data_IF_458014966921
#
_entry.id   IF_458014966921
#
_cell.length_a   1.000
_cell.length_b   1.000
_cell.length_c   1.000
_cell.angle_alpha   90.00
_cell.angle_beta   90.00
_cell.angle_gamma   90.00
#
_symmetry.space_group_name_H-M   'P 1'
#
loop_
_entity.id
_entity.type
_entity.pdbx_description
1 polymer ?
#
# COMPACT_ATOMS: atom_id res chain seq x y z
N UNK A 1 -20.19 13.43 33.18
CA UNK A 1 -19.05 13.21 32.44
C UNK A 1 -18.63 12.03 31.61
N UNK A 2 -18.93 12.15 30.14
CA UNK A 2 -18.12 11.04 29.65
C UNK A 2 -16.76 10.55 29.75
N UNK A 3 -16.42 9.64 30.26
CA UNK A 3 -15.16 8.85 30.23
C UNK A 3 -14.36 8.93 28.87
N UNK A 4 -12.71 8.72 28.72
CA UNK A 4 -12.04 9.05 27.62
C UNK A 4 -12.50 7.32 26.67
N UNK A 5 -12.58 6.48 27.52
CA UNK A 5 -13.18 5.17 26.74
C UNK A 5 -14.16 4.84 25.92
N UNK A 6 -15.50 6.08 27.05
CA UNK A 6 -16.62 6.21 26.28
C UNK A 6 -16.25 6.91 25.23
N UNK A 7 -16.17 8.19 24.89
CA UNK A 7 -15.82 8.99 23.62
C UNK A 7 -15.34 8.41 22.55
N UNK A 8 -13.97 7.28 22.92
CA UNK A 8 -13.34 6.70 21.88
C UNK A 8 -14.37 5.00 21.22
N UNK A 9 -15.55 4.86 22.04
CA UNK A 9 -15.90 3.84 22.01
C UNK A 9 -16.94 4.26 21.06
N UNK A 10 -17.48 5.71 21.16
CA UNK A 10 -18.53 6.21 20.84
C UNK A 10 -17.63 6.34 18.75
N UNK A 11 -16.74 6.77 19.12
CA UNK A 11 -15.93 7.69 17.82
C UNK A 11 -16.26 5.91 17.16
N UNK A 12 -15.94 4.81 17.80
CA UNK A 12 -15.30 3.82 16.92
C UNK A 12 -16.45 3.23 16.06
N UNK A 13 -17.93 3.31 16.78
CA UNK A 13 -19.29 3.30 16.00
C UNK A 13 -19.33 4.70 15.33
N UNK A 14 -19.19 5.66 15.53
CA UNK A 14 -18.92 6.40 14.40
C UNK A 14 -18.26 5.90 12.44
N UNK A 15 -17.05 5.72 12.99
CA UNK A 15 -16.19 5.34 12.33
C UNK A 15 -16.69 4.34 10.94
N UNK A 16 -17.66 2.82 12.11
CA UNK A 16 -18.35 2.03 11.55
C UNK A 16 -19.41 2.53 10.59
N UNK A 17 -20.27 3.31 11.23
CA UNK A 17 -21.86 3.76 10.55
C UNK A 17 -21.20 4.64 8.92
N UNK A 18 -20.25 5.39 8.85
CA UNK A 18 -19.63 5.89 7.74
C UNK A 18 -18.49 5.15 7.01
N UNK A 19 -18.49 3.39 7.28
CA UNK A 19 -18.18 2.51 6.28
C UNK A 19 -17.05 2.66 6.32
N UNK A 20 -16.30 3.05 6.90
CA UNK A 20 -14.59 3.57 6.89
C UNK A 20 -13.54 2.27 6.83
N UNK A 21 -12.73 2.33 6.32
CA UNK A 21 -11.40 0.40 6.21
C UNK A 21 -11.60 0.25 7.67
N UNK A 22 -11.54 -1.11 8.16
CA UNK A 22 -11.20 -1.18 9.94
C UNK A 22 -9.50 -0.95 10.12
N UNK A 23 -8.92 -1.22 8.88
CA UNK A 23 -7.19 0.18 9.28
C UNK A 23 -7.48 1.29 9.43
N UNK A 24 -8.31 2.47 8.65
CA UNK A 24 -8.32 3.24 8.98
C UNK A 24 -9.07 3.90 10.57
N UNK A 25 -10.13 2.51 11.04
CA UNK A 25 -10.34 2.48 11.97
C UNK A 25 -9.87 2.61 13.73
N UNK A 26 -8.58 2.06 13.57
CA UNK A 26 -7.69 1.54 14.19
C UNK A 26 -6.41 2.56 14.36
N UNK A 27 -6.26 3.23 13.56
CA UNK A 27 -4.93 4.32 13.32
C UNK A 27 -5.86 5.06 13.89
N UNK A 28 -7.67 5.54 13.38
CA UNK A 28 -8.01 6.94 13.83
C UNK A 28 -8.34 6.62 15.86
N UNK A 29 -8.78 5.45 16.07
CA UNK A 29 -9.31 5.10 17.41
C UNK A 29 -7.30 5.45 18.33
N UNK A 30 -6.63 4.98 17.65
CA UNK A 30 -5.09 5.20 17.86
C UNK A 30 -4.73 6.24 18.59
N UNK A 31 -4.73 7.38 17.40
CA UNK A 31 -4.21 8.44 17.63
C UNK A 31 -4.74 9.53 18.06
N UNK A 32 -6.41 9.50 18.22
CA UNK A 32 -7.06 10.09 19.16
C UNK A 32 -7.20 9.53 20.70
N UNK A 33 -7.02 8.42 21.17
CA UNK A 33 -6.21 7.99 22.41
C UNK A 33 -4.92 8.70 22.51
N UNK A 34 -4.10 8.85 21.74
CA UNK A 34 -2.76 9.46 22.49
C UNK A 34 -2.96 10.93 22.68
N UNK A 35 -3.66 11.67 21.73
CA UNK A 35 -4.28 12.83 21.47
C UNK A 35 -5.00 13.60 22.82
N UNK A 36 -5.69 12.29 23.77
CA UNK A 36 -6.53 12.48 24.72
C UNK A 36 -5.51 12.52 25.87
N UNK A 37 -4.71 11.61 25.92
CA UNK A 37 -3.70 10.78 26.61
C UNK A 37 -2.52 12.22 26.93
N UNK A 38 -2.09 13.08 25.89
CA UNK A 38 -1.80 14.17 25.95
C UNK A 38 -2.31 15.27 26.47
N UNK A 39 -3.65 15.56 26.27
CA UNK A 39 -3.93 17.02 26.74
C UNK A 39 -4.21 16.74 28.30
N UNK A 40 -5.03 15.21 29.08
CA UNK A 40 -4.91 15.09 29.73
C UNK A 40 -6.39 15.96 31.03
N UNK A 41 -7.56 16.61 29.83
CA UNK A 41 -8.18 17.48 30.04
C UNK A 41 -9.83 16.48 29.84
N UNK A 42 -11.03 16.91 30.48
CA UNK A 42 -12.12 16.22 30.16
C UNK A 42 -12.33 16.89 28.68
N UNK A 43 -13.00 16.46 28.09
CA UNK A 43 -13.28 16.03 26.47
C UNK A 43 -14.22 17.65 26.33
N UNK A 44 -14.57 18.12 26.76
CA UNK A 44 -15.81 19.40 26.82
C UNK A 44 -14.56 20.48 27.03
N UNK A 45 -13.73 20.35 27.31
CA UNK A 45 -13.06 21.42 27.58
C UNK A 45 -12.17 21.68 26.46
N UNK A 46 -11.74 20.47 25.11
CA UNK A 46 -10.84 20.47 24.51
C UNK A 46 -11.08 21.41 23.38
N UNK A 47 -10.55 21.90 22.83
CA UNK A 47 -10.22 22.69 21.92
C UNK A 47 -9.34 22.86 20.52
N UNK A 48 -9.42 23.58 19.90
CA UNK A 48 -8.44 24.00 18.45
C UNK A 48 -6.90 24.09 18.87
N UNK A 49 -7.03 25.11 20.34
CA UNK A 49 -5.31 25.09 20.76
C UNK A 49 -4.84 23.97 21.21
N UNK A 50 -5.60 23.24 21.75
CA UNK A 50 -5.00 21.48 22.42
C UNK A 50 -4.54 20.80 20.99
N UNK A 51 -5.43 20.74 19.92
CA UNK A 51 -5.02 19.93 19.01
C UNK A 51 -4.20 20.80 18.28
N UNK A 52 -3.63 22.29 17.92
CA UNK A 52 -2.61 22.62 17.49
C UNK A 52 -1.64 22.45 18.20
N UNK A 53 -1.35 22.67 19.52
CA UNK A 53 -0.19 22.34 20.66
C UNK A 53 0.22 20.78 19.88
N UNK A 54 -0.49 19.89 20.22
CA UNK A 54 -0.22 18.64 20.32
C UNK A 54 0.34 18.38 18.56
N UNK A 55 -0.50 18.66 17.87
CA UNK A 55 0.30 18.38 16.29
C UNK A 55 1.72 19.28 16.21
N UNK A 56 2.16 20.06 16.94
CA UNK A 56 3.27 21.11 16.78
C UNK A 56 4.45 20.37 17.81
N UNK A 57 4.04 19.57 18.57
CA UNK A 57 4.97 18.64 19.80
C UNK A 57 4.83 17.70 18.87
N UNK A 58 4.45 16.87 18.08
CA UNK A 58 4.37 15.54 17.52
C UNK A 58 5.69 16.49 16.05
N UNK A 59 5.53 17.19 15.36
CA UNK A 59 5.96 17.93 14.71
C UNK A 59 7.96 18.02 14.98
N UNK A 60 7.98 18.46 16.29
CA UNK A 60 9.34 19.38 17.31
C UNK A 60 9.86 17.97 17.60
N UNK A 61 9.16 16.98 17.69
CA UNK A 61 9.90 15.71 18.61
C UNK A 61 10.68 15.27 17.14
N UNK A 62 10.51 15.46 15.97
CA UNK A 62 10.80 14.94 14.96
C UNK A 62 11.22 13.44 14.53
N UNK A 63 10.55 12.37 15.19
CA UNK A 63 10.73 11.53 15.64
C UNK A 63 9.37 10.62 14.48
N UNK A 64 8.55 11.74 14.09
CA UNK A 64 7.44 10.89 12.87
C UNK A 64 7.66 11.72 11.83
N UNK A 65 7.36 10.70 10.77
CA UNK A 65 7.20 11.03 9.49
C UNK A 65 5.80 12.31 9.51
N UNK A 66 6.29 13.67 8.13
CA UNK A 66 5.07 14.21 8.04
C UNK A 66 3.77 13.45 7.86
N UNK A 67 3.69 12.45 6.99
CA UNK A 67 2.27 11.67 6.92
C UNK A 67 1.85 11.59 7.53
N UNK A 68 2.62 10.36 8.65
CA UNK A 68 2.09 10.02 10.07
C UNK A 68 1.17 11.18 10.64
N UNK A 69 2.47 12.35 11.20
CA UNK A 69 1.39 14.04 11.20
C UNK A 69 0.05 14.42 10.55
N UNK A 70 0.44 14.06 9.52
CA UNK A 70 -1.01 14.24 8.86
C UNK A 70 -2.28 13.44 9.18
N UNK A 71 -1.51 11.98 9.32
CA UNK A 71 -2.82 11.26 10.17
C UNK A 71 -3.38 11.13 11.36
N UNK A 72 -2.70 11.72 12.43
CA UNK A 72 -3.23 12.48 13.59
C UNK A 72 -3.93 12.99 13.07
N UNK A 73 -3.49 14.53 12.28
CA UNK A 73 -4.45 15.83 12.18
C UNK A 73 -5.66 15.06 11.53
N UNK A 74 -5.70 14.43 10.49
CA UNK A 74 -6.92 13.81 10.34
C UNK A 74 -7.92 12.81 11.43
N UNK A 75 -7.21 12.39 12.22
CA UNK A 75 -8.07 11.59 13.10
C UNK A 75 -8.30 12.58 14.46
N UNK A 76 -8.13 13.19 14.49
CA UNK A 76 -8.34 14.83 15.33
C UNK A 76 -9.92 15.23 14.54
N UNK A 77 -9.36 15.96 13.67
CA UNK A 77 -10.33 16.34 12.68
C UNK A 77 -11.64 15.83 12.86
N UNK A 78 -11.36 14.91 12.60
CA UNK A 78 -12.79 13.47 12.55
C UNK A 78 -13.26 13.26 13.75
N UNK A 79 -12.79 12.91 14.76
CA UNK A 79 -13.31 13.38 16.34
C UNK A 79 -14.28 14.67 16.77
N UNK A 80 -13.41 15.10 15.99
CA UNK A 80 -14.13 16.44 16.91
C UNK A 80 -14.89 17.36 15.92
N UNK A 81 -15.03 16.99 14.48
CA UNK A 81 -16.17 17.22 13.21
C UNK A 81 -17.66 16.02 13.64
N UNK A 82 -16.93 15.11 14.20
CA UNK A 82 -18.47 13.49 14.03
C UNK A 82 -18.69 13.17 15.10
N UNK A 83 -17.42 12.99 16.21
CA UNK A 83 -17.99 12.45 17.10
C UNK A 83 -18.36 13.55 18.16
N UNK A 84 -17.54 14.65 18.34
CA UNK A 84 -18.29 15.97 19.38
C UNK A 84 -19.07 16.60 18.69
N UNK A 85 -19.36 16.51 17.02
CA UNK A 85 -19.96 17.46 16.90
C UNK A 85 -19.66 18.77 16.87
N UNK A 86 -18.28 19.33 16.61
CA UNK A 86 -17.61 20.74 16.72
C UNK A 86 -17.30 20.61 15.75
N UNK A 87 -17.08 21.92 15.24
CA UNK A 87 -16.47 22.49 13.78
C UNK A 87 -14.95 22.99 14.34
N UNK A 88 -14.06 22.24 13.68
CA UNK A 88 -12.69 23.23 13.80
C UNK A 88 -12.17 24.13 12.95
N UNK A 89 -11.08 25.52 13.49
CA UNK A 89 -10.92 26.21 12.22
C UNK A 89 -10.02 25.34 11.57
N UNK A 90 -10.01 25.15 10.13
CA UNK A 90 -9.27 24.03 9.16
C UNK A 90 -7.82 25.22 9.12
N UNK A 91 -7.96 26.04 8.77
CA UNK A 91 -6.75 27.25 8.64
C UNK A 91 -5.64 27.45 9.85
N UNK A 92 -6.38 27.09 10.66
CA UNK A 92 -4.91 26.95 12.10
C UNK A 92 -4.55 25.71 12.05
N UNK A 93 -5.37 24.64 11.41
CA UNK A 93 -4.95 23.00 11.43
C UNK A 93 -4.31 22.81 10.10
N UNK A 94 -3.00 22.95 9.61
CA UNK A 94 -3.00 23.07 8.03
C UNK A 94 -2.67 21.74 8.04
N UNK A 95 -2.63 20.82 6.79
CA UNK A 95 -1.75 19.69 6.41
C UNK A 95 -0.46 20.20 6.07
N UNK A 96 0.20 19.07 6.65
CA UNK A 96 2.04 19.60 6.77
C UNK A 96 2.35 18.80 5.11
N UNK A 97 2.92 19.64 4.23
CA UNK A 97 3.67 19.71 2.94
C UNK A 97 4.47 18.79 3.32
N UNK A 98 4.18 17.31 2.17
CA UNK A 98 5.34 16.26 2.34
C UNK A 98 6.04 16.70 1.46
N UNK A 99 7.69 16.51 1.97
CA UNK A 99 8.13 16.50 0.31
C UNK A 99 7.67 14.93 -0.68
N UNK A 100 7.52 15.46 -1.54
CA UNK A 100 7.49 14.22 -2.52
C UNK A 100 9.10 13.81 -3.35
N UNK A 101 9.39 12.85 -2.30
CA UNK A 101 10.36 11.78 -2.76
C UNK A 101 10.07 10.89 -3.88
N UNK A 102 10.89 10.99 -4.76
CA UNK A 102 10.25 9.63 -5.82
C UNK A 102 10.51 8.47 -5.33
N UNK A 103 9.64 7.68 -5.10
CA UNK A 103 10.02 6.05 -4.52
C UNK A 103 11.05 5.44 -4.83
N UNK A 104 12.05 4.62 -4.14
CA UNK A 104 13.05 4.25 -4.74
C UNK A 104 12.68 2.66 -5.13
N UNK A 105 12.80 2.53 -6.60
CA UNK A 105 12.58 1.48 -7.44
C UNK A 105 14.29 0.51 -7.33
N UNK A 106 13.60 -0.92 -7.61
CA UNK A 106 14.43 -1.98 -7.82
C UNK A 106 14.32 -1.82 -9.56
N UNK A 107 15.52 -2.06 -9.73
CA UNK A 107 16.23 -2.11 -11.56
C UNK A 107 15.83 -3.75 -11.60
N UNK A 108 15.65 -3.77 -12.92
CA UNK A 108 15.43 -5.21 -13.72
C UNK A 108 16.34 -6.64 -13.12
N UNK A 109 17.68 -5.96 -12.79
CA UNK A 109 18.40 -6.74 -12.91
C UNK A 109 18.63 -7.37 -11.07
N UNK A 110 18.24 -6.22 -10.17
CA UNK A 110 17.70 -6.49 -8.54
C UNK A 110 17.19 -6.96 -8.60
N UNK A 111 15.57 -6.75 -9.15
CA UNK A 111 14.32 -7.55 -9.28
C UNK A 111 14.54 -9.18 -9.72
N UNK A 112 14.94 -8.93 -11.22
CA UNK A 112 15.53 -11.17 -11.26
C UNK A 112 16.49 -11.48 -10.14
N UNK A 113 17.29 -10.85 -9.25
CA UNK A 113 18.21 -11.18 -8.80
C UNK A 113 17.28 -12.04 -7.38
N UNK A 114 16.56 -10.89 -7.00
CA UNK A 114 15.63 -11.03 -5.83
C UNK A 114 14.70 -12.31 -5.69
N UNK A 115 14.24 -12.46 -7.33
CA UNK A 115 12.85 -13.37 -7.37
C UNK A 115 14.19 -14.68 -7.81
N UNK A 116 14.92 -14.83 -8.34
CA UNK A 116 16.08 -16.07 -8.82
C UNK A 116 16.37 -16.40 -7.80
N UNK A 117 17.03 -15.65 -6.64
CA UNK A 117 17.74 -16.30 -5.57
C UNK A 117 16.96 -16.89 -4.72
N UNK A 118 15.77 -16.51 -4.71
CA UNK A 118 14.83 -16.62 -3.46
C UNK A 118 14.72 -17.97 -3.60
N UNK A 119 14.92 -18.82 -2.20
CA UNK A 119 15.10 -20.15 -2.25
C UNK A 119 13.83 -20.68 -1.51
N UNK A 120 13.23 -19.89 -0.92
CA UNK A 120 11.67 -20.07 -0.17
C UNK A 120 10.51 -20.12 -1.09
N UNK A 121 9.82 -21.07 -1.72
CA UNK A 121 9.21 -20.85 -2.67
C UNK A 121 7.51 -20.19 -2.63
N UNK A 122 7.38 -20.06 -1.30
CA UNK A 122 6.11 -19.56 -0.77
C UNK A 122 6.38 -18.03 -0.69
N UNK A 123 7.82 -17.45 -0.78
CA UNK A 123 8.12 -16.37 -0.65
C UNK A 123 8.28 -15.41 -2.28
N UNK A 124 8.90 -16.85 -2.74
CA UNK A 124 9.21 -16.24 -4.18
C UNK A 124 8.03 -16.47 -5.15
N UNK A 125 6.92 -17.01 -5.08
CA UNK A 125 5.24 -16.97 -4.89
C UNK A 125 4.67 -15.74 -4.84
N UNK A 126 4.93 -14.71 -3.74
CA UNK A 126 4.70 -13.40 -3.44
C UNK A 126 4.95 -12.37 -4.01
N UNK A 127 6.88 -12.23 -4.20
CA UNK A 127 7.72 -11.15 -5.15
C UNK A 127 6.86 -11.67 -6.74
N UNK A 128 6.79 -12.88 -7.44
CA UNK A 128 6.40 -12.71 -8.51
C UNK A 128 4.56 -12.39 -8.82
N UNK A 129 4.12 -12.45 -7.87
CA UNK A 129 2.74 -11.66 -7.84
C UNK A 129 2.74 -10.45 -7.87
N UNK A 130 3.31 -9.90 -7.06
CA UNK A 130 3.81 -8.45 -6.64
C UNK A 130 4.67 -7.86 -7.75
N UNK A 131 5.19 -8.37 -8.47
CA UNK A 131 6.36 -7.73 -9.86
C UNK A 131 5.40 -8.28 -11.09
N UNK A 132 4.82 -9.69 -10.76
CA UNK A 132 4.50 -10.13 -12.72
C UNK A 132 2.82 -9.14 -12.49
N UNK A 133 1.95 -9.29 -11.60
CA UNK A 133 0.66 -8.92 -11.62
C UNK A 133 0.33 -7.38 -10.96
N UNK A 134 1.86 -6.96 -9.83
CA UNK A 134 1.34 -5.36 -9.61
C UNK A 134 0.43 -5.49 -8.44
N UNK A 135 0.24 -6.52 -7.84
CA UNK A 135 -1.00 -6.56 -6.56
C UNK A 135 -0.15 -5.81 -5.15
N UNK A 136 -0.92 -5.24 -4.76
CA UNK A 136 -0.58 -4.77 -3.14
C UNK A 136 -0.40 -6.03 -2.54
N UNK A 137 0.52 -5.81 -1.34
CA UNK A 137 0.61 -7.00 -0.19
C UNK A 137 -0.63 -7.19 0.37
N UNK A 138 -1.30 -6.45 0.68
CA UNK A 138 -2.99 -7.01 1.20
C UNK A 138 -3.76 -7.84 0.19
N UNK A 139 -3.51 -7.20 -1.00
CA UNK A 139 -4.19 -8.51 -1.55
C UNK A 139 -3.70 -9.52 -2.03
N UNK A 140 -2.41 -9.73 -2.18
CA UNK A 140 -1.32 -10.93 -1.41
C UNK A 140 -2.11 -11.77 -0.80
N UNK A 141 -2.53 -11.17 0.24
CA UNK A 141 -2.61 -12.21 1.24
C UNK A 141 -4.20 -12.12 1.61
N UNK A 142 -4.81 -11.83 0.91
CA UNK A 142 -6.42 -12.10 0.47
C UNK A 142 -6.27 -12.58 -0.83
N UNK A 143 -5.63 -13.08 -1.51
CA UNK A 143 -5.96 -13.90 -2.75
C UNK A 143 -6.61 -15.65 -2.50
N UNK A 144 -7.21 -15.78 -3.20
CA UNK A 144 -8.27 -17.41 -3.14
C UNK A 144 -7.28 -17.90 -4.47
N UNK A 145 -7.34 -19.54 -4.77
CA UNK A 145 -7.11 -20.23 -5.03
C UNK A 145 -7.81 -19.86 -6.23
N UNK A 146 -9.39 -19.73 -6.56
CA UNK A 146 -10.36 -19.55 -7.61
C UNK A 146 -9.85 -18.15 -8.22
N UNK A 147 -9.17 -17.17 -7.54
CA UNK A 147 -8.76 -15.80 -8.14
C UNK A 147 -7.84 -16.11 -9.63
N UNK A 148 -7.01 -17.30 -8.92
CA UNK A 148 -5.94 -17.61 -10.33
C UNK A 148 -6.83 -18.33 -11.63
N UNK A 149 -7.14 -17.04 -12.52
CA UNK A 149 -7.26 -18.11 -13.93
C UNK A 149 -6.28 -18.63 -14.99
N UNK A 150 -5.67 -19.87 -14.77
CA UNK A 150 -4.58 -20.22 -15.48
C UNK A 150 -5.40 -20.18 -17.17
N UNK A 151 -5.94 -20.31 -17.12
CA UNK A 151 -6.66 -20.55 -18.60
C UNK A 151 -6.57 -18.80 -19.13
N UNK A 152 -6.90 -18.09 -18.91
CA UNK A 152 -7.13 -16.73 -19.44
C UNK A 152 -5.66 -16.04 -18.52
N UNK A 153 -5.01 -16.60 -18.28
CA UNK A 153 -3.56 -15.72 -17.38
C UNK A 153 -3.54 -14.67 -16.74
N UNK A 154 -4.51 -14.68 -15.89
CA UNK A 154 -5.17 -13.77 -14.84
C UNK A 154 -5.19 -13.71 -13.63
N UNK A 155 -5.30 -13.01 -12.74
CA UNK A 155 -5.48 -13.00 -11.28
C UNK A 155 -6.85 -12.00 -11.45
N UNK A 156 -7.76 -12.20 -10.77
CA UNK A 156 -9.11 -11.50 -10.29
C UNK A 156 -8.56 -10.91 -8.74
N UNK A 157 -8.73 -9.97 -8.68
CA UNK A 157 -8.41 -8.87 -7.44
C UNK A 157 -9.65 -8.43 -6.58
N UNK A 158 -10.11 -8.89 -5.82
CA UNK A 158 -11.37 -8.38 -4.94
C UNK A 158 -11.05 -7.54 -4.11
N UNK A 159 -12.50 -6.59 -4.31
CA UNK A 159 -12.40 -5.64 -3.29
C UNK A 159 -10.85 -4.30 -3.08
N UNK A 160 -10.61 -4.32 -3.98
CA UNK A 160 -9.03 -3.46 -4.17
C UNK A 160 -9.59 -2.02 -3.17
N UNK A 161 -8.42 -1.07 -3.60
CA UNK A 161 -8.56 0.37 -2.90
C UNK A 161 -9.89 1.07 -3.74
N UNK A 162 -11.02 1.64 -2.75
CA UNK A 162 -12.30 1.84 -3.42
C UNK A 162 -13.41 0.52 -4.03
N UNK A 163 -13.43 -0.55 -3.20
CA UNK A 163 -14.47 -1.56 -3.56
C UNK A 163 -14.70 -1.85 -4.95
N UNK A 164 -13.58 -1.70 -5.86
CA UNK A 164 -14.00 -2.14 -7.73
C UNK A 164 -12.59 -3.46 -7.59
N UNK A 165 -13.27 -4.01 -8.07
CA UNK A 165 -12.74 -5.60 -8.56
C UNK A 165 -12.02 -5.35 -9.78
N UNK A 166 -11.17 -5.95 -10.23
CA UNK A 166 -10.04 -5.72 -11.81
C UNK A 166 -9.05 -7.44 -11.79
N UNK A 167 -8.99 -7.44 -12.80
CA UNK A 167 -8.62 -8.32 -13.32
C UNK A 167 -6.69 -7.66 -13.42
N UNK A 168 -5.96 -8.80 -13.46
CA UNK A 168 -4.36 -8.41 -13.85
C UNK A 168 -3.66 -9.76 -14.44
N UNK A 169 -2.29 -9.21 -14.62
CA UNK A 169 -1.70 -10.12 -15.08
C UNK A 169 -1.60 -11.89 -14.59
N UNK A 170 -1.56 -12.57 -14.86
CA UNK A 170 -0.69 -14.03 -14.27
C UNK A 170 0.12 -13.94 -15.52
N UNK A 171 2.14 -14.12 -15.37
CA UNK A 171 2.86 -14.75 -15.70
C UNK A 171 3.11 -16.24 -15.68
N UNK A 172 3.55 -16.56 -16.90
CA UNK A 172 3.61 -17.95 -16.58
C UNK A 172 4.60 -18.53 -15.97
N UNK A 173 5.79 -18.30 -15.25
CA UNK A 173 6.79 -18.15 -14.11
C UNK A 173 5.72 -18.42 -13.01
N UNK A 174 4.82 -16.95 -12.98
CA UNK A 174 4.44 -16.98 -11.41
C UNK A 174 3.26 -18.56 -11.43
N UNK A 175 2.64 -18.54 -12.70
CA UNK A 175 2.22 -19.89 -12.58
C UNK A 175 2.33 -21.46 -12.43
N UNK A 176 3.89 -21.37 -13.01
CA UNK A 176 4.62 -22.57 -12.54
C UNK A 176 5.03 -22.71 -11.15
N UNK A 177 5.47 -21.54 -10.29
CA UNK A 177 5.98 -21.41 -9.24
C UNK A 177 4.63 -21.50 -8.20
N UNK A 178 3.49 -21.41 -8.57
CA UNK A 178 2.62 -21.53 -7.43
C UNK A 178 1.84 -22.70 -7.83
N UNK A 179 2.09 -23.53 -8.81
CA UNK A 179 1.88 -25.05 -9.03
C UNK A 179 2.83 -26.01 -7.66
N UNK A 180 3.94 -25.55 -8.20
CA UNK A 180 4.55 -25.89 -7.41
C UNK A 180 5.03 -25.76 -5.56
N UNK A 181 4.52 -24.56 -5.32
CA UNK A 181 4.11 -24.40 -4.22
C UNK A 181 3.15 -25.24 -3.27
N UNK A 182 2.26 -25.56 -4.39
CA UNK A 182 0.96 -26.01 -3.76
C UNK A 182 1.01 -27.76 -3.63
N UNK A 183 2.14 -27.88 -4.93
CA UNK A 183 2.13 -29.28 -4.47
C UNK A 183 3.63 -29.61 -3.83
N UNK A 184 4.70 -28.80 -3.18
CA UNK A 184 5.44 -29.17 -2.54
C UNK A 184 4.93 -29.01 -0.82
N UNK A 185 4.38 -27.58 -0.52
CA UNK A 185 3.57 -27.43 1.02
C UNK A 185 2.26 -27.61 1.44
N UNK A 186 1.08 -28.29 0.13
CA UNK A 186 0.15 -29.02 0.34
C UNK A 186 -0.37 -28.25 1.60
N UNK A 187 -0.76 -27.15 1.30
CA UNK A 187 -1.21 -26.22 2.99
C UNK A 187 -2.66 -26.43 3.16
N UNK A 188 -3.28 -26.64 4.72
CA UNK A 188 -4.22 -27.04 4.98
C UNK A 188 -5.24 -25.49 4.70
N UNK A 189 -6.12 -25.70 3.86
CA UNK A 189 -6.56 -24.67 3.49
C UNK A 189 -8.50 -25.01 3.17
N UNK A 190 -8.65 -25.10 4.37
CA UNK A 190 -10.54 -25.33 3.94
C UNK A 190 -10.76 -24.40 3.78
N UNK A 191 -10.64 -22.25 3.90
CA UNK A 191 -11.05 -21.40 3.41
C UNK A 191 -10.55 -20.85 1.93
N UNK A 192 -9.88 -21.50 1.77
CA UNK A 192 -9.68 -21.60 0.28
C UNK A 192 -8.54 -20.20 -0.01
N UNK A 193 -7.72 -20.08 0.43
CA UNK A 193 -6.82 -19.18 0.54
C UNK A 193 -5.60 -19.55 -0.58
N UNK A 194 -4.80 -18.65 -1.20
CA UNK A 194 -4.10 -18.75 -1.68
C UNK A 194 -2.44 -19.43 -0.86
N UNK A 195 -2.80 -18.13 0.34
CA UNK A 195 -1.07 -18.55 1.06
C UNK A 195 -1.77 -18.60 2.58
N UNK A 196 -2.52 -19.43 2.94
CA UNK A 196 -2.56 -19.72 4.34
C UNK A 196 -2.27 -19.14 5.41
N UNK A 197 -3.04 -19.19 6.73
CA UNK A 197 -1.88 -19.11 7.78
C UNK A 197 -1.31 -20.55 8.42
N UNK A 198 -0.26 -20.35 9.36
CA UNK A 198 -0.20 -21.14 9.80
C UNK A 198 -1.46 -22.61 9.86
N UNK A 199 -2.37 -22.25 10.74
CA UNK A 199 -3.54 -22.76 11.17
C UNK A 199 -4.10 -22.89 10.03
N UNK A 200 -4.11 -22.74 8.87
CA UNK A 200 -5.58 -22.61 7.56
C UNK A 200 -6.68 -22.15 7.99
N UNK A 201 -7.24 -21.10 9.17
CA UNK A 201 -7.89 -20.41 9.37
C UNK A 201 -8.06 -19.22 8.91
N UNK A 202 -6.95 -18.64 8.52
CA UNK A 202 -6.17 -17.09 8.09
C UNK A 202 -6.13 -17.40 6.90
N UNK A 203 -5.44 -16.13 5.99
CA UNK A 203 -4.64 -15.70 5.20
C UNK A 203 -3.48 -15.02 5.98
N UNK A 204 -2.37 -15.29 5.51
CA UNK A 204 -0.89 -14.81 5.82
C UNK A 204 -1.31 -13.38 6.16
N UNK A 205 -0.94 -13.04 7.17
CA UNK A 205 -0.49 -11.09 7.66
C UNK A 205 0.35 -10.82 6.63
N UNK A 206 -0.04 -9.33 6.60
CA UNK A 206 0.32 -8.37 5.92
C UNK A 206 2.08 -8.32 5.96
N UNK A 207 2.44 -8.09 7.53
CA UNK A 207 3.60 -8.25 8.22
C UNK A 207 4.46 -9.81 7.87
N UNK A 208 3.92 -10.73 7.61
CA UNK A 208 4.32 -11.27 7.23
C UNK A 208 5.00 -11.75 5.90
N UNK A 209 4.32 -10.91 4.84
CA UNK A 209 4.84 -11.14 3.44
C UNK A 209 5.79 -9.44 3.26
N UNK A 210 5.60 -9.22 3.94
CA UNK A 210 6.66 -7.76 4.21
C UNK A 210 8.08 -8.23 5.08
N UNK A 211 7.61 -9.05 6.28
CA UNK A 211 8.88 -9.45 6.57
C UNK A 211 10.12 -10.55 5.88
N UNK A 212 9.22 -11.26 4.84
CA UNK A 212 9.67 -11.83 3.66
C UNK A 212 10.66 -11.60 2.94
N UNK A 213 10.18 -10.32 2.41
CA UNK A 213 10.76 -9.22 1.46
C UNK A 213 12.36 -8.69 2.15
N UNK A 214 11.90 -8.40 3.23
CA UNK A 214 12.99 -7.52 3.66
C UNK A 214 14.42 -8.24 4.52
N UNK A 215 14.07 -10.15 4.49
CA UNK A 215 14.78 -11.22 4.78
C UNK A 215 15.35 -11.25 3.30
N UNK A 216 14.75 -11.80 2.54
CA UNK A 216 15.40 -12.29 1.26
C UNK A 216 15.93 -10.65 0.35
N UNK A 217 15.57 -9.06 0.26
CA UNK A 217 16.36 -8.30 0.07
C UNK A 217 17.47 -7.97 0.79
N UNK A 218 18.07 -8.59 2.42
CA UNK A 218 19.15 -8.12 2.82
C UNK A 218 19.81 -9.36 2.31
N UNK A 219 19.49 -10.82 1.94
CA UNK A 219 20.31 -11.52 2.15
C UNK A 219 20.45 -11.56 0.52
N UNK A 220 20.10 -11.05 -0.18
CA UNK A 220 20.74 -10.53 -1.78
C UNK A 220 21.38 -9.72 -1.77
N UNK A 221 21.92 -9.36 -0.90
CA UNK A 221 22.68 -8.55 -0.70
C UNK A 221 22.25 -6.76 -1.41
N UNK A 222 20.67 -6.26 -1.43
CA UNK A 222 19.95 -5.26 -1.97
C UNK A 222 20.57 -4.21 -0.49
N UNK A 223 20.99 -3.03 -1.36
CA UNK A 223 21.32 -1.88 -0.29
C UNK A 223 20.32 -0.84 0.00
N UNK A 224 18.95 -0.94 -1.01
CA UNK A 224 18.05 0.22 -1.54
C UNK A 224 17.38 -0.14 0.11
N UNK A 225 16.65 1.05 0.64
CA UNK A 225 15.85 1.01 1.82
C UNK A 225 14.33 0.73 0.82
N UNK A 226 13.73 -0.57 0.29
CA UNK A 226 12.69 -0.88 0.15
C UNK A 226 11.83 -1.66 0.89
N UNK A 227 10.87 -1.12 0.67
CA UNK A 227 9.45 -2.36 0.69
C UNK A 227 9.03 -2.94 -0.32
N UNK A 228 8.06 -4.23 0.30
CA UNK A 228 7.30 -5.03 -0.87
C UNK A 228 6.49 -3.96 -2.11
N UNK A 229 6.33 -2.99 -1.54
CA UNK A 229 5.51 -2.25 -2.81
C UNK A 229 6.75 -1.75 -3.98
N UNK A 230 7.81 -1.77 -3.75
CA UNK A 230 9.00 -1.50 -4.70
C UNK A 230 8.70 -2.10 -6.16
N UNK A 231 8.39 -3.96 -5.83
CA UNK A 231 8.11 -4.80 -6.65
C UNK A 231 6.90 -4.30 -7.86
N UNK A 232 6.14 -3.76 -6.65
CA UNK A 232 4.54 -3.22 -7.46
C UNK A 232 5.24 -1.71 -8.21
N UNK A 233 5.73 -1.02 -7.69
CA UNK A 233 6.69 0.02 -8.43
C UNK A 233 7.37 -0.32 -9.62
N UNK A 234 8.36 -1.51 -9.56
CA UNK A 234 8.98 -2.01 -10.73
C UNK A 234 8.15 -2.40 -11.65
N UNK A 235 6.69 -3.47 -11.62
CA UNK A 235 5.63 -3.46 -12.51
C UNK A 235 5.66 -2.69 -13.52
N UNK A 236 5.16 -1.27 -12.80
CA UNK A 236 4.50 -0.50 -13.53
C UNK A 236 5.46 0.49 -14.07
N UNK A 237 6.56 1.00 -13.73
CA UNK A 237 7.70 1.35 -14.34
C UNK A 237 8.15 0.50 -15.07
N UNK A 238 8.42 -0.82 -15.29
CA UNK A 238 9.31 -1.54 -16.65
C UNK A 238 7.97 -1.82 -17.60
N UNK A 239 7.02 -2.09 -17.09
CA UNK A 239 5.61 -2.01 -18.16
C UNK A 239 6.08 -0.86 -19.06
N UNK A 240 5.91 0.46 -18.52
CA UNK A 240 5.63 2.18 -19.23
C UNK A 240 6.94 2.09 -20.31
N UNK A 241 8.30 1.25 -19.80
CA UNK A 241 9.26 1.23 -20.30
C UNK A 241 9.36 0.35 -21.22
N UNK A 242 8.53 -0.59 -21.51
CA UNK A 242 8.12 -1.81 -22.68
C UNK A 242 6.62 -1.36 -23.40
N UNK A 243 6.66 0.02 -22.98
CA UNK A 243 5.84 0.55 -24.17
C UNK A 243 4.49 0.50 -23.77
N UNK A 244 3.75 -0.45 -22.64
CA UNK A 244 2.17 0.20 -21.98
C UNK A 244 2.19 1.50 -22.08
N UNK A 245 0.62 1.53 -22.11
CA UNK A 245 0.70 2.75 -22.07
C UNK A 245 -0.49 2.87 -20.55
N UNK A 246 0.19 4.54 -19.93
CA UNK A 246 -0.06 5.10 -18.25
C UNK A 246 -2.13 4.57 -18.09
N UNK A 247 -2.86 3.95 -18.97
CA UNK A 247 -4.14 4.18 -19.23
C UNK A 247 -4.09 2.38 -18.38
N UNK A 248 -3.47 1.65 -19.18
CA UNK A 248 -3.66 0.06 -19.15
C UNK A 248 -2.85 0.05 -17.69
N UNK A 249 -1.57 0.87 -17.62
CA UNK A 249 -1.15 0.18 -16.56
C UNK A 249 -2.01 1.26 -14.97
N UNK A 250 -2.45 2.03 -14.99
CA UNK A 250 -4.12 2.68 -14.15
C UNK A 250 -4.68 1.77 -14.22
N UNK A 251 -5.11 0.75 -15.07
CA UNK A 251 -6.49 -0.26 -14.64
C UNK A 251 -5.75 -1.70 -14.31
N UNK A 252 -4.70 -2.39 -15.01
CA UNK A 252 -4.05 -3.12 -14.18
C UNK A 252 -3.60 -3.22 -12.72
N UNK A 253 -3.46 -1.57 -12.35
CA UNK A 253 -3.18 -1.79 -10.93
C UNK A 253 -3.82 -0.83 -9.99
N UNK A 254 -5.53 -0.91 -11.03
CA UNK A 254 -6.89 -0.82 -9.84
C UNK A 254 -6.48 0.71 -9.37
N UNK A 255 -6.34 1.59 -10.26
CA UNK A 255 -5.68 3.19 -9.64
C UNK A 255 -7.22 3.88 -9.84
N UNK A 256 -7.46 4.57 -8.36
CA UNK A 256 -9.41 5.63 -9.40
C UNK A 256 -8.54 6.78 -10.16
N UNK A 257 -7.52 7.24 -9.38
CA UNK A 257 -6.86 8.84 -10.65
C UNK A 257 -5.53 8.20 -11.53
N UNK A 258 -5.43 8.64 -12.34
CA UNK A 258 -4.48 8.99 -12.90
C UNK A 258 -3.68 9.36 -12.44
N UNK A 259 -3.16 10.55 -11.51
CA UNK A 259 -2.75 11.18 -10.35
C UNK A 259 -1.62 10.09 -9.86
N UNK A 260 -2.35 8.87 -9.59
CA UNK A 260 -1.84 7.71 -8.89
C UNK A 260 -0.76 6.99 -9.57
N UNK A 261 -0.91 6.97 -10.98
CA UNK A 261 -0.32 6.29 -11.86
C UNK A 261 0.85 7.26 -12.59
N UNK A 262 0.40 8.67 -12.67
CA UNK A 262 1.26 9.71 -13.03
C UNK A 262 2.67 9.38 -12.47
N UNK A 263 3.01 9.01 -11.67
CA UNK A 263 4.66 8.97 -10.56
C UNK A 263 5.33 8.30 -11.22
N UNK A 264 4.98 7.08 -12.09
CA UNK A 264 5.79 6.58 -12.82
C UNK A 264 6.18 7.10 -14.11
N UNK A 265 5.82 7.94 -14.71
CA UNK A 265 6.49 8.80 -15.96
C UNK A 265 7.65 9.16 -15.42
N UNK A 266 7.88 9.75 -14.33
CA UNK A 266 8.69 10.42 -13.65
C UNK A 266 10.14 9.28 -12.93
N UNK A 267 9.33 7.73 -12.89
CA UNK A 267 10.48 6.95 -12.97
C UNK A 267 10.92 6.40 -14.12
N UNK A 268 10.15 6.25 -14.97
CA UNK A 268 10.61 5.28 -16.22
C UNK A 268 11.46 6.13 -16.90
N UNK A 269 12.24 5.21 -17.91
CA UNK A 269 12.99 5.80 -18.73
C UNK A 269 12.22 5.98 -20.39
N UNK A 270 11.44 7.18 -20.16
CA UNK A 270 10.47 7.10 -21.49
C UNK A 270 11.08 7.45 -22.57
N UNK A 271 11.82 8.32 -22.38
CA UNK A 271 13.04 8.64 -23.38
C UNK A 271 13.84 7.84 -24.35
N UNK A 272 13.67 6.61 -23.82
CA UNK A 272 14.94 5.50 -24.67
C UNK A 272 13.87 5.03 -25.64
N UNK A 273 14.72 5.02 -26.93
CA UNK A 273 14.07 4.79 -27.93
C UNK A 273 13.31 5.91 -28.58
N UNK A 274 13.56 7.23 -28.05
CA UNK A 274 12.60 8.42 -28.25
C UNK A 274 13.70 9.58 -29.39
N UNK A 275 13.12 9.03 -30.94
CA UNK A 275 14.58 10.16 -31.64
C UNK A 275 13.82 11.44 -31.91
N UNK A 276 14.75 12.20 -31.92
CA UNK A 276 14.23 13.90 -31.63
C UNK A 276 13.73 13.98 -32.91
N UNK A 277 12.63 14.74 -32.98
CA UNK A 277 11.94 15.57 -34.53
C UNK A 277 13.51 15.33 -35.42
N UNK A 278 14.16 16.47 -34.97
CA UNK A 278 15.68 17.06 -35.59
C UNK A 278 16.14 16.13 -36.36
N UNK A 279 16.27 14.92 -35.80
CA UNK A 279 17.13 14.10 -36.29
C UNK A 279 16.73 13.12 -37.46
N UNK A 280 15.29 13.34 -37.67
CA UNK A 280 14.69 12.51 -38.82
C UNK A 280 14.64 13.46 -39.72
N UNK A 281 15.36 14.68 -40.04
CA UNK A 281 15.32 15.92 -40.94
C UNK A 281 16.34 15.57 -41.41
N UNK A 282 17.76 14.46 -41.07
CA UNK A 282 18.69 13.85 -42.06
C UNK A 282 18.65 12.81 -42.76
N UNK A 283 17.49 12.60 -42.79
CA UNK A 283 17.19 11.42 -43.88
C UNK A 283 16.41 11.72 -44.89
N UNK A 284 15.97 12.99 -45.06
CA UNK A 284 15.05 13.29 -46.29
C UNK A 284 16.44 14.51 -46.94
N UNK A 285 17.46 14.37 -46.85
CA UNK A 285 18.51 14.81 -47.85
C UNK A 285 19.51 14.11 -48.43
#
# INVERSE_FOLDING_TARGET
>A
METNQQMLARMSLDIKMRGLAENTHDVYVRYVRKFLEHCAKPVEELGEADARDYLIRLMQDGSLATGTINMHNSAIRFFFAVTLNRTLNYLQLPRFKKSKSLPEILSREETHRLIGECLNIKHKSFFLIAYGGGLRVGEIAALRTKDIDSKSMRIFVKGGKGKKDRYTLLSNECLCTLREYWTIRRPNNPAGWLFPSYDGRAHITTAGIAGAFSTEVSRVGITKNVSIHALRHGFATHLLEDGATIFQIKELLGHASLNSTAVYLHLANTTAGVVSPADRYVQYG
#
